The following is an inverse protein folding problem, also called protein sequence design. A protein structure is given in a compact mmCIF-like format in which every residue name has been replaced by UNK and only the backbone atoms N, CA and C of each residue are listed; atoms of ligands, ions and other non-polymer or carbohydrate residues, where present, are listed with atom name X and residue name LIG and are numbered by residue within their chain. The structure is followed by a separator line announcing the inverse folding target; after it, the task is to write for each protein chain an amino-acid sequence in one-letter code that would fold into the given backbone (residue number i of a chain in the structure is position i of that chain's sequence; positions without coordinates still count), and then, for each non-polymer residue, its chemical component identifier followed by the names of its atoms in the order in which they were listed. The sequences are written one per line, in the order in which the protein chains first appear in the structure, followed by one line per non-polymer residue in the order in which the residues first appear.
data_IF_206475974472
#
_entry.id   IF_206475974472
#
_cell.length_a   1.000
_cell.length_b   1.000
_cell.length_c   1.000
_cell.angle_alpha   90.00
_cell.angle_beta   90.00
_cell.angle_gamma   90.00
#
_symmetry.space_group_name_H-M   'P 1'
#
loop_
_entity.id
_entity.type
_entity.pdbx_description
1 polymer ?
#
# COMPACT_ATOMS: atom_id res chain seq x y z
N UNK A 1 -22.39 -40.53 0.79
CA UNK A 1 -20.91 -40.81 1.00
C UNK A 1 -19.69 -40.01 1.25
N UNK A 2 -20.01 -39.23 0.17
CA UNK A 2 -18.79 -38.33 -0.24
C UNK A 2 -19.03 -36.84 0.53
N UNK A 3 -20.21 -36.52 1.26
CA UNK A 3 -20.48 -35.64 2.23
C UNK A 3 -20.00 -34.94 2.97
N UNK A 4 -19.69 -36.16 4.28
CA UNK A 4 -19.02 -35.93 5.79
C UNK A 4 -17.78 -36.08 5.21
N UNK A 5 -16.88 -36.89 4.71
CA UNK A 5 -15.23 -36.39 4.28
C UNK A 5 -15.01 -35.27 4.06
N UNK A 6 -15.42 -34.20 3.29
CA UNK A 6 -15.26 -33.14 3.03
C UNK A 6 -15.32 -31.78 4.05
N UNK A 7 -15.90 -32.36 4.91
CA UNK A 7 -16.57 -31.33 5.79
C UNK A 7 -15.70 -31.57 7.35
N UNK A 8 -14.91 -32.71 7.65
CA UNK A 8 -13.92 -33.24 8.43
C UNK A 8 -12.55 -32.46 7.84
N UNK A 9 -12.34 -32.16 6.28
CA UNK A 9 -11.37 -31.80 5.75
C UNK A 9 -11.12 -30.68 6.24
N UNK A 10 -12.44 -29.63 6.00
CA UNK A 10 -12.44 -28.43 6.07
C UNK A 10 -12.51 -27.99 7.85
N UNK A 11 -12.73 -29.08 8.25
CA UNK A 11 -13.11 -28.66 9.90
C UNK A 11 -11.00 -29.10 10.71
N UNK A 12 -10.50 -29.82 9.85
CA UNK A 12 -9.08 -30.01 10.27
C UNK A 12 -8.20 -28.81 9.67
N UNK A 13 -8.56 -28.10 8.49
CA UNK A 13 -7.83 -27.24 7.69
C UNK A 13 -8.33 -26.21 8.58
N UNK A 14 -9.36 -25.58 9.15
CA UNK A 14 -9.86 -24.61 10.30
C UNK A 14 -9.50 -24.66 11.50
N UNK A 15 -9.43 -25.96 12.29
CA UNK A 15 -8.89 -25.92 13.42
C UNK A 15 -7.43 -25.54 13.09
N UNK A 16 -6.48 -25.83 12.17
CA UNK A 16 -5.27 -25.65 12.09
C UNK A 16 -4.59 -23.92 12.03
N UNK A 17 -5.94 -23.08 11.73
CA UNK A 17 -5.48 -22.06 11.76
C UNK A 17 -5.34 -21.22 12.69
N UNK A 18 -6.58 -21.56 13.86
CA UNK A 18 -6.76 -21.23 15.47
C UNK A 18 -5.76 -20.81 16.43
N UNK A 19 -4.86 -21.72 16.36
CA UNK A 19 -3.91 -22.57 17.32
C UNK A 19 -2.57 -22.49 17.15
N UNK A 20 -1.72 -22.03 15.92
CA UNK A 20 -0.39 -22.15 15.51
C UNK A 20 -0.16 -21.14 15.42
N UNK A 21 -0.43 -19.52 15.58
CA UNK A 21 0.38 -18.38 15.57
C UNK A 21 1.28 -18.07 16.20
N UNK A 22 1.82 -18.92 17.37
CA UNK A 22 3.08 -18.51 18.16
C UNK A 22 4.17 -19.77 17.37
N UNK A 23 4.16 -20.37 16.47
CA UNK A 23 5.03 -21.26 15.42
C UNK A 23 6.30 -20.69 15.41
N UNK A 24 7.07 -20.94 15.88
CA UNK A 24 8.58 -19.93 15.20
C UNK A 24 8.44 -20.22 13.83
N UNK A 25 8.09 -21.49 13.76
CA UNK A 25 8.92 -22.15 12.02
C UNK A 25 7.46 -21.24 11.04
N UNK A 26 6.45 -20.88 11.03
CA UNK A 26 5.85 -20.39 10.28
C UNK A 26 6.45 -19.30 9.43
N UNK A 27 6.72 -18.15 10.57
CA UNK A 27 7.28 -16.92 10.80
C UNK A 27 8.73 -17.41 9.92
N UNK A 28 9.10 -18.20 10.46
CA UNK A 28 10.39 -18.28 9.78
C UNK A 28 10.85 -18.76 8.16
N UNK A 29 9.90 -19.36 8.25
CA UNK A 29 9.28 -19.96 6.46
C UNK A 29 9.02 -18.59 5.93
N UNK A 30 7.89 -17.82 6.33
CA UNK A 30 7.41 -16.47 5.39
C UNK A 30 8.88 -15.41 5.56
N UNK A 31 9.44 -15.26 6.87
CA UNK A 31 10.61 -14.29 6.84
C UNK A 31 11.43 -14.78 6.10
N UNK A 32 12.38 -15.87 5.94
CA UNK A 32 13.04 -16.49 4.86
C UNK A 32 12.76 -16.52 3.32
N UNK A 33 11.47 -16.60 2.87
CA UNK A 33 11.05 -16.77 1.23
C UNK A 33 10.92 -15.56 0.90
N UNK A 34 10.50 -13.98 1.32
CA UNK A 34 9.99 -12.93 1.14
C UNK A 34 11.70 -11.98 1.62
N UNK A 35 12.34 -10.94 0.69
CA UNK A 35 13.05 -10.07 1.39
C UNK A 35 12.28 -8.75 1.86
N UNK A 36 11.92 -8.70 3.15
CA UNK A 36 11.28 -7.25 3.46
C UNK A 36 12.37 -6.56 4.21
N UNK A 37 12.14 -5.47 3.99
CA UNK A 37 13.11 -4.43 4.38
C UNK A 37 13.14 -4.37 6.01
N UNK A 38 12.07 -5.06 6.54
CA UNK A 38 12.01 -5.24 7.91
C UNK A 38 12.40 -6.26 8.56
N UNK A 39 12.79 -6.40 9.68
CA UNK A 39 13.59 -7.66 10.24
C UNK A 39 12.85 -8.47 10.78
N UNK A 40 13.16 -9.66 11.16
CA UNK A 40 11.88 -10.67 11.80
C UNK A 40 11.27 -10.16 13.06
N UNK A 41 11.89 -9.53 14.02
CA UNK A 41 11.35 -8.91 15.00
C UNK A 41 10.57 -8.03 14.71
N UNK A 42 10.83 -7.34 13.91
CA UNK A 42 9.84 -5.81 13.44
C UNK A 42 8.65 -6.61 12.54
N UNK A 43 8.46 -7.56 12.19
CA UNK A 43 7.78 -8.77 11.14
C UNK A 43 6.87 -9.28 12.65
N UNK A 44 7.21 -9.49 13.35
CA UNK A 44 6.40 -9.99 14.21
C UNK A 44 5.73 -8.73 15.19
N UNK A 45 5.97 -7.61 15.45
CA UNK A 45 5.62 -6.25 16.21
C UNK A 45 4.02 -5.83 15.31
N UNK A 46 4.78 -6.12 13.69
CA UNK A 46 3.40 -5.51 12.45
C UNK A 46 2.59 -6.90 12.74
N UNK A 47 2.45 -7.89 12.84
CA UNK A 47 1.74 -8.63 12.99
C UNK A 47 1.00 -9.00 14.36
N UNK A 48 1.52 -8.36 15.35
CA UNK A 48 0.43 -8.46 16.35
C UNK A 48 -0.24 -7.20 16.35
N UNK A 49 0.33 -5.91 15.78
CA UNK A 49 -0.49 -4.96 15.31
C UNK A 49 -1.57 -5.05 14.31
N UNK A 50 -1.85 -5.64 13.55
CA UNK A 50 -2.61 -6.46 12.91
C UNK A 50 -3.61 -6.86 13.66
N UNK A 51 -3.49 -8.60 14.60
CA UNK A 51 -4.00 -8.57 15.33
C UNK A 51 -4.90 -7.91 16.09
N UNK A 52 -4.56 -6.61 16.56
CA UNK A 52 -5.05 -5.88 17.59
C UNK A 52 -6.21 -5.11 17.40
N UNK A 53 -5.73 -5.02 15.88
CA UNK A 53 -6.82 -4.05 14.74
C UNK A 53 -7.91 -4.44 14.52
N UNK A 54 -7.78 -5.75 14.44
CA UNK A 54 -9.05 -6.92 14.19
C UNK A 54 -10.00 -7.61 15.06
N UNK A 55 -10.05 -7.26 16.13
CA UNK A 55 -10.29 -7.58 17.56
C UNK A 55 -11.72 -6.64 17.89
N UNK A 56 -13.02 -7.30 16.57
CA UNK A 56 -14.05 -7.34 16.91
C UNK A 56 -14.72 -8.32 17.05
N UNK A 57 -15.26 -9.42 17.99
CA UNK A 57 -15.69 -10.68 17.73
C UNK A 57 -17.25 -10.52 17.12
N UNK A 58 -17.52 -10.73 16.09
CA UNK A 58 -18.82 -10.69 15.64
C UNK A 58 -18.83 -11.78 14.47
N UNK A 59 -19.30 -12.50 14.67
CA UNK A 59 -19.82 -13.93 13.58
C UNK A 59 -18.70 -14.13 12.57
N UNK A 60 -17.81 -15.52 12.94
CA UNK A 60 -17.92 -17.02 12.80
C UNK A 60 -18.33 -17.32 11.34
N UNK A 61 -17.27 -16.64 10.32
CA UNK A 61 -17.67 -16.99 8.89
C UNK A 61 -16.86 -15.80 8.00
N UNK A 62 -16.61 -14.62 9.13
CA UNK A 62 -15.45 -13.40 8.77
C UNK A 62 -14.52 -13.77 8.01
N UNK A 63 -14.03 -12.81 7.06
CA UNK A 63 -13.04 -12.57 6.61
C UNK A 63 -11.71 -12.03 7.57
N UNK A 64 -10.97 -12.74 7.31
CA UNK A 64 -9.50 -12.95 7.85
C UNK A 64 -8.61 -11.49 7.66
N UNK A 65 -9.21 -10.17 7.79
CA UNK A 65 -8.91 -9.11 6.96
C UNK A 65 -9.03 -7.93 7.43
N UNK A 66 -8.67 -6.32 6.99
CA UNK A 66 -8.86 -5.46 7.52
C UNK A 66 -9.58 -5.00 5.86
N UNK A 67 -10.79 -4.67 6.29
CA UNK A 67 -11.63 -3.49 5.48
C UNK A 67 -11.37 -2.46 4.65
N UNK A 68 -11.76 -2.16 4.04
CA UNK A 68 -11.36 -0.57 2.59
C UNK A 68 -11.44 0.78 4.27
N UNK A 69 -12.62 0.18 4.76
CA UNK A 69 -12.70 1.44 5.56
C UNK A 69 -12.05 1.35 6.76
N UNK A 70 -11.27 0.64 7.50
CA UNK A 70 -10.50 -0.07 8.53
C UNK A 70 -8.90 0.62 8.29
N UNK A 71 -8.90 -0.19 7.04
CA UNK A 71 -7.22 0.48 6.89
C UNK A 71 -7.59 1.79 6.25
N UNK A 72 -8.25 2.59 5.04
CA UNK A 72 -8.25 3.98 5.30
C UNK A 72 -8.45 4.74 6.54
N UNK A 73 -8.68 4.42 8.07
CA UNK A 73 -9.00 5.30 9.10
C UNK A 73 -7.58 4.69 9.21
N UNK A 74 -6.48 3.94 9.40
CA UNK A 74 -5.43 3.72 9.72
C UNK A 74 -4.42 4.93 8.84
N UNK A 75 -4.64 4.68 7.66
CA UNK A 75 -3.91 5.57 6.47
C UNK A 75 -3.96 6.99 7.32
N UNK A 76 -5.28 7.24 7.28
CA UNK A 76 -5.83 8.87 7.93
C UNK A 76 -5.06 9.41 9.28
N UNK A 77 -5.01 8.69 10.00
CA UNK A 77 -4.97 8.34 11.90
C UNK A 77 -3.50 8.63 11.85
N UNK A 78 -2.66 7.25 11.22
CA UNK A 78 -1.39 6.87 11.67
C UNK A 78 -0.53 7.67 10.58
N UNK A 79 -0.75 8.19 9.52
CA UNK A 79 0.24 8.12 8.37
C UNK A 79 -0.38 9.37 7.84
N UNK A 80 -1.59 10.04 8.22
CA UNK A 80 -1.79 11.92 7.67
C UNK A 80 -2.29 11.68 6.16
N UNK A 81 -2.79 10.55 5.70
CA UNK A 81 -3.24 10.77 4.63
C UNK A 81 -4.47 11.27 4.63
N UNK A 82 -4.99 12.17 3.83
CA UNK A 82 -6.16 13.38 3.84
C UNK A 82 -6.78 13.17 2.67
N UNK A 83 -5.98 12.73 1.12
CA UNK A 83 -6.56 12.66 -0.11
C UNK A 83 -7.58 10.99 -0.31
N UNK A 84 -8.90 11.07 -0.14
CA UNK A 84 -9.65 9.88 -0.43
C UNK A 84 -9.53 9.08 -1.49
N UNK A 85 -8.91 9.80 -2.77
CA UNK A 85 -8.48 9.11 -4.25
C UNK A 85 -7.57 8.21 -4.13
N UNK A 86 -6.14 9.11 -3.05
CA UNK A 86 -4.81 8.42 -2.90
C UNK A 86 -4.97 7.15 -1.98
N UNK A 87 -5.83 7.63 -0.78
CA UNK A 87 -6.04 6.58 0.47
C UNK A 87 -6.52 5.24 -0.32
N UNK A 88 -7.58 4.92 -1.69
CA UNK A 88 -8.09 4.34 -1.89
C UNK A 88 -7.13 3.63 -3.25
N UNK A 89 -6.20 4.47 -3.65
CA UNK A 89 -5.48 3.06 -4.44
C UNK A 89 -3.95 2.60 -3.65
N UNK A 90 -3.66 3.47 -2.85
CA UNK A 90 -2.92 2.83 -1.48
C UNK A 90 -3.43 1.77 -0.79
N UNK A 91 -4.51 1.02 -0.81
CA UNK A 91 -5.75 -0.06 -0.64
C UNK A 91 -5.14 -0.81 -1.53
N UNK A 92 -5.78 -0.60 -2.60
CA UNK A 92 -5.86 -1.46 -3.88
C UNK A 92 -3.94 -1.84 -4.28
N UNK A 93 -2.78 -0.86 -3.81
CA UNK A 93 -1.87 -1.28 -3.77
C UNK A 93 -1.21 -2.33 -2.64
N UNK A 94 -2.01 -2.60 -1.66
CA UNK A 94 -1.79 -3.35 -0.37
C UNK A 94 -2.62 -4.56 -1.15
N UNK A 95 -4.10 -4.44 -1.27
CA UNK A 95 -4.68 -5.47 -1.44
C UNK A 95 -4.30 -6.12 -3.37
N UNK A 96 -3.22 -7.16 -3.26
CA UNK A 96 -2.69 -7.40 -3.90
C UNK A 96 -3.48 -8.70 -4.88
N UNK A 97 -4.49 -9.61 -4.20
CA UNK A 97 -5.18 -10.71 -4.27
C UNK A 97 -6.57 -10.06 -4.56
N UNK A 98 -6.81 -8.64 -4.44
CA UNK A 98 -8.03 -8.23 -5.07
C UNK A 98 -9.43 -8.53 -4.40
N UNK A 99 -9.06 -9.26 -3.50
CA UNK A 99 -10.60 -9.97 -2.27
C UNK A 99 -11.43 -8.60 -1.70
N UNK A 100 -10.68 -7.24 -1.55
CA UNK A 100 -11.44 -6.36 -1.14
C UNK A 100 -10.81 -6.06 0.65
N UNK A 101 -9.81 -7.32 1.27
CA UNK A 101 -9.45 -6.56 2.45
C UNK A 101 -7.62 -7.07 2.26
N UNK A 102 -7.40 -6.32 3.34
CA UNK A 102 -6.05 -6.45 3.73
C UNK A 102 -5.91 -7.66 4.38
N UNK A 103 -5.16 -8.83 4.11
CA UNK A 103 -4.38 -9.63 4.77
C UNK A 103 -3.13 -9.58 5.61
N UNK A 104 -3.35 -10.06 6.84
CA UNK A 104 -1.31 -9.96 7.67
C UNK A 104 -0.38 -10.46 6.66
N UNK A 105 -0.30 -10.72 5.44
CA UNK A 105 0.45 -10.72 4.41
C UNK A 105 0.98 -9.87 3.69
N UNK A 106 -0.13 -9.17 3.48
CA UNK A 106 -0.73 -7.63 2.89
C UNK A 106 0.10 -6.61 3.14
N UNK A 107 -0.29 -6.87 4.64
CA UNK A 107 -0.16 -5.86 5.62
C UNK A 107 1.16 -5.38 6.04
N UNK A 108 2.08 -6.53 6.09
CA UNK A 108 3.09 -6.42 6.22
C UNK A 108 4.27 -6.26 5.25
N UNK A 109 4.02 -6.62 4.01
CA UNK A 109 4.20 -6.59 2.58
C UNK A 109 4.28 -4.98 2.32
N UNK A 110 3.18 -4.60 2.48
CA UNK A 110 3.01 -3.19 2.59
C UNK A 110 4.10 -1.85 3.22
N UNK A 111 3.68 -2.45 4.92
CA UNK A 111 4.09 -1.81 5.37
C UNK A 111 5.80 -1.73 5.60
N UNK A 112 6.29 -2.98 5.02
CA UNK A 112 7.95 -2.84 4.53
C UNK A 112 8.35 -1.46 3.79
N UNK A 113 7.50 -1.57 2.37
CA UNK A 113 7.68 -0.52 1.46
C UNK A 113 7.83 0.75 2.48
N UNK A 114 6.24 0.99 2.95
CA UNK A 114 6.09 2.52 3.32
C UNK A 114 7.37 2.82 4.20
N UNK A 115 7.78 2.04 5.55
CA UNK A 115 8.47 2.42 6.32
C UNK A 115 9.84 2.20 5.55
N UNK A 116 10.39 1.18 4.86
CA UNK A 116 11.82 0.99 4.59
C UNK A 116 12.05 0.22 3.17
N UNK A 117 10.97 1.01 2.40
CA UNK A 117 11.38 0.46 0.99
C UNK A 117 12.67 0.90 -0.13
N UNK A 118 13.42 0.46 -0.52
CA UNK A 118 14.28 1.28 -1.33
C UNK A 118 13.63 1.98 -2.44
N UNK A 119 14.53 2.83 -3.02
CA UNK A 119 13.80 3.31 -4.23
C UNK A 119 13.23 2.64 -4.84
N UNK A 120 13.80 1.80 -5.45
CA UNK A 120 13.35 0.67 -6.51
C UNK A 120 11.82 0.38 -6.38
N UNK A 121 11.56 -0.37 -4.95
CA UNK A 121 10.38 -0.68 -4.37
C UNK A 121 9.42 0.80 -3.89
N UNK A 122 9.82 1.10 -4.12
CA UNK A 122 9.13 2.71 -3.68
C UNK A 122 8.47 3.62 -5.38
N UNK A 123 9.19 3.17 -6.18
CA UNK A 123 8.90 3.52 -7.66
C UNK A 123 7.67 2.63 -8.03
N UNK A 124 7.88 1.35 -8.06
CA UNK A 124 6.89 0.20 -8.30
C UNK A 124 5.62 0.66 -7.45
N UNK A 125 5.97 0.73 -6.15
CA UNK A 125 4.80 1.53 -5.78
C UNK A 125 3.86 2.25 -6.02
N UNK A 126 4.66 3.43 -6.02
CA UNK A 126 4.08 4.83 -6.40
C UNK A 126 3.56 4.25 -8.04
N UNK A 127 4.26 4.00 -8.96
CA UNK A 127 3.71 3.31 -10.24
C UNK A 127 2.15 3.03 -10.50
N UNK A 128 2.33 1.78 -9.27
CA UNK A 128 1.06 0.89 -9.03
C UNK A 128 -0.08 1.79 -8.40
N UNK A 129 -0.04 2.95 -8.11
CA UNK A 129 -0.99 4.01 -6.72
C UNK A 129 -1.01 4.95 -8.09
N UNK A 130 -0.86 5.03 -9.22
CA UNK A 130 -0.60 6.43 -10.30
C UNK A 130 -1.23 5.37 -11.45
N UNK A 131 -1.08 4.20 -11.42
CA UNK A 131 -1.82 3.32 -12.67
C UNK A 131 -3.45 3.05 -12.60
N UNK A 132 -4.70 3.84 -12.96
CA UNK A 132 -5.45 3.96 -11.94
C UNK A 132 -6.38 2.58 -12.42
N UNK A 133 -6.29 2.43 -14.25
CA UNK A 133 -7.09 0.71 -14.57
C UNK A 133 -5.93 -0.33 -14.66
N UNK A 134 -4.75 -0.21 -14.08
CA UNK A 134 -3.72 -1.43 -14.48
C UNK A 134 -3.39 -1.91 -15.65
N UNK A 135 -2.77 -0.79 -16.88
CA UNK A 135 -2.87 -1.78 -18.22
C UNK A 135 -1.12 -1.16 -18.13
N UNK A 136 -0.49 -1.07 -17.39
CA UNK A 136 0.85 -0.64 -17.23
C UNK A 136 1.23 0.32 -17.38
N UNK A 137 0.43 1.90 -18.08
CA UNK A 137 0.61 3.16 -18.18
C UNK A 137 -0.03 3.79 -17.25
N UNK A 138 0.36 5.52 -17.05
CA UNK A 138 -0.11 6.40 -16.45
C UNK A 138 -0.70 7.55 -17.59
N UNK A 139 -1.73 7.08 -17.75
CA UNK A 139 -2.69 8.32 -19.31
C UNK A 139 -2.76 9.67 -18.76
N UNK A 140 -2.88 10.65 -19.69
CA UNK A 140 -2.95 11.65 -19.84
C UNK A 140 -4.75 12.33 -18.33
N UNK A 141 -5.69 11.07 -19.01
CA UNK A 141 -6.85 11.29 -18.09
C UNK A 141 -6.60 10.59 -16.27
N UNK A 142 -5.68 9.81 -16.24
CA UNK A 142 -5.19 9.28 -15.24
C UNK A 142 -4.16 10.56 -14.20
N UNK A 143 -3.62 10.94 -14.93
CA UNK A 143 -2.48 12.78 -14.43
C UNK A 143 -3.84 13.60 -13.84
N UNK A 144 -4.50 13.72 -15.29
CA UNK A 144 -5.19 14.91 -14.90
C UNK A 144 -5.84 14.58 -13.73
N UNK A 145 -6.94 13.45 -13.45
CA UNK A 145 -7.70 12.99 -11.94
C UNK A 145 -6.58 13.25 -11.10
N UNK A 146 -5.84 12.79 -10.62
CA UNK A 146 -4.90 12.54 -9.70
C UNK A 146 -4.54 14.46 -9.02
N UNK A 147 -3.72 14.78 -10.43
CA UNK A 147 -3.67 15.86 -10.11
C UNK A 147 -4.88 17.13 -9.26
N UNK A 148 -5.96 17.07 -10.08
CA UNK A 148 -7.05 17.85 -9.99
C UNK A 148 -7.33 16.96 -8.17
N UNK A 149 -6.97 16.16 -8.15
CA UNK A 149 -7.78 15.96 -6.18
C UNK A 149 -6.76 16.17 -5.29
N UNK A 150 -5.48 16.08 -5.82
CA UNK A 150 -4.16 16.62 -4.99
C UNK A 150 -4.60 18.02 -4.58
N UNK A 151 -4.64 19.35 -5.55
CA UNK A 151 -5.01 20.49 -5.87
C UNK A 151 -5.56 20.87 -5.55
N UNK A 152 -7.51 20.77 -5.80
CA UNK A 152 -8.14 21.34 -5.29
C UNK A 152 -8.39 21.92 -3.80
N UNK A 153 -7.81 21.63 -2.54
CA UNK A 153 -7.44 21.72 -1.58
C UNK A 153 -7.81 23.55 -1.05
N UNK A 154 -7.37 24.45 -2.56
CA UNK A 154 -7.61 26.07 -2.77
C UNK A 154 -8.29 26.46 -3.33
N UNK A 155 -9.45 27.31 -2.47
CA UNK A 155 -10.25 28.05 -3.91
C UNK A 155 -9.64 29.15 -4.41
N UNK A 156 -9.82 28.82 -5.95
CA UNK A 156 -8.87 29.63 -7.02
C UNK A 156 -9.62 30.57 -7.83
N UNK A 157 -9.88 31.85 -7.99
CA UNK A 157 -10.86 32.45 -9.07
C UNK A 157 -10.62 32.41 -9.76
N UNK A 158 -9.32 31.66 -10.96
CA UNK A 158 -9.25 31.23 -12.29
C UNK A 158 -9.72 29.87 -12.15
N UNK A 159 -10.21 28.86 -13.28
CA UNK A 159 -10.59 27.78 -13.73
C UNK A 159 -9.14 27.02 -13.38
N UNK A 160 -9.64 26.14 -12.29
CA UNK A 160 -8.42 24.88 -12.22
C UNK A 160 -8.23 24.35 -13.31
N UNK A 161 -8.90 23.94 -14.04
CA UNK A 161 -8.76 22.68 -14.71
C UNK A 161 -8.02 22.79 -15.70
N UNK A 162 -7.51 24.23 -16.54
CA UNK A 162 -6.76 24.95 -17.23
C UNK A 162 -5.17 24.77 -16.31
N UNK A 163 -5.03 24.86 -15.55
CA UNK A 163 -4.10 25.48 -14.68
C UNK A 163 -3.20 23.22 -14.51
N UNK A 164 -4.19 22.60 -14.12
CA UNK A 164 -4.10 20.97 -13.94
C UNK A 164 -3.86 20.64 -15.66
N UNK A 165 -4.30 20.95 -16.81
CA UNK A 165 -4.00 20.57 -17.77
C UNK A 165 -2.00 21.06 -17.99
N UNK A 166 -2.15 22.18 -18.34
CA UNK A 166 -0.51 22.54 -17.63
C UNK A 166 0.44 21.67 -17.22
N UNK A 167 -0.29 21.74 -16.51
CA UNK A 167 0.82 20.12 -15.20
C UNK A 167 0.47 19.08 -15.64
N UNK A 168 -0.19 18.36 -16.64
CA UNK A 168 -0.40 17.69 -16.77
C UNK A 168 0.63 17.19 -18.66
N UNK A 169 0.82 18.24 -18.94
CA UNK A 169 1.59 18.67 -20.23
C UNK A 169 2.99 18.69 -19.67
N UNK A 170 3.15 19.85 -18.73
CA UNK A 170 4.47 19.66 -18.37
C UNK A 170 5.02 17.81 -17.66
N UNK A 171 4.53 17.67 -16.95
CA UNK A 171 4.78 16.18 -16.47
C UNK A 171 4.90 15.33 -17.90
N UNK A 172 4.34 14.87 -18.73
CA UNK A 172 4.71 14.06 -19.84
C UNK A 172 6.11 14.55 -20.53
N UNK A 173 6.05 16.17 -20.95
CA UNK A 173 7.55 16.92 -21.08
C UNK A 173 8.62 16.42 -20.29
N UNK A 174 8.50 16.15 -19.01
CA UNK A 174 9.29 15.56 -18.38
C UNK A 174 9.46 14.43 -18.04
N UNK A 175 8.44 13.41 -18.17
CA UNK A 175 8.43 11.62 -17.77
C UNK A 175 8.35 10.91 -19.24
N UNK A 176 7.68 11.73 -19.89
CA UNK A 176 7.82 10.80 -21.93
C UNK A 176 8.48 11.10 -22.56
N UNK A 177 9.70 9.94 -22.75
CA UNK A 177 10.08 9.59 -22.58
C UNK A 177 10.15 9.24 -24.56
N UNK A 178 9.37 8.03 -24.75
CA UNK A 178 9.39 7.66 -26.00
C UNK A 178 8.17 8.45 -26.70
N UNK A 179 7.80 9.25 -26.49
CA UNK A 179 6.79 10.57 -26.64
C UNK A 179 5.46 9.93 -27.06
N UNK A 180 4.72 8.80 -26.35
CA UNK A 180 3.66 7.80 -26.87
C UNK A 180 2.40 8.95 -26.23
N UNK A 181 2.60 10.05 -25.54
CA UNK A 181 1.25 10.75 -24.71
C UNK A 181 0.88 9.99 -23.28
N UNK A 182 1.69 8.73 -23.09
CA UNK A 182 1.60 8.40 -21.76
C UNK A 182 2.73 8.08 -20.98
N UNK A 183 2.72 7.58 -19.73
CA UNK A 183 3.74 7.16 -18.97
C UNK A 183 3.99 5.80 -18.47
N UNK A 184 5.28 5.00 -19.41
CA UNK A 184 5.17 3.52 -18.78
C UNK A 184 6.01 3.46 -17.62
N UNK A 185 6.12 2.28 -17.33
CA UNK A 185 7.29 2.25 -16.03
C UNK A 185 8.40 2.36 -16.35
N UNK A 186 8.86 2.15 -17.36
CA UNK A 186 10.22 2.49 -17.74
C UNK A 186 10.75 4.44 -18.10
N UNK A 187 9.65 4.83 -18.39
CA UNK A 187 9.49 6.30 -18.38
C UNK A 187 9.54 6.99 -16.86
N UNK A 188 8.16 6.42 -16.13
CA UNK A 188 8.57 6.67 -14.48
C UNK A 188 9.76 6.20 -13.94
N UNK A 189 10.17 5.73 -13.63
CA UNK A 189 11.64 5.15 -13.12
C UNK A 189 13.26 5.39 -13.81
N UNK A 190 13.13 6.26 -14.86
CA UNK A 190 13.59 6.62 -15.52
C UNK A 190 13.80 8.30 -15.11
N UNK A 191 12.81 8.70 -15.14
CA UNK A 191 12.20 10.27 -14.95
C UNK A 191 12.74 10.16 -13.29
N UNK A 192 12.44 9.62 -12.36
CA UNK A 192 12.65 9.67 -10.70
C UNK A 192 13.84 9.82 -10.74
N UNK A 193 14.84 8.74 -11.42
CA UNK A 193 16.38 8.32 -11.40
C UNK A 193 17.04 9.63 -11.35
N UNK A 194 16.51 10.33 -12.53
CA UNK A 194 17.64 11.65 -13.03
C UNK A 194 17.08 12.99 -12.07
N UNK A 195 15.65 12.73 -11.40
CA UNK A 195 14.73 13.76 -10.65
C UNK A 195 14.13 13.25 -9.38
N UNK A 196 14.77 13.04 -8.60
CA UNK A 196 14.20 12.36 -7.23
C UNK A 196 12.53 12.69 -7.02
N UNK A 197 12.63 14.09 -6.96
CA UNK A 197 11.03 14.39 -6.32
C UNK A 197 10.44 14.05 -7.51
N UNK A 198 9.92 13.55 -8.42
CA UNK A 198 9.10 12.99 -9.28
C UNK A 198 8.05 11.96 -8.93
N UNK A 199 9.18 11.31 -7.72
CA UNK A 199 8.89 9.58 -7.24
C UNK A 199 6.82 9.80 -7.09
N UNK A 200 6.65 11.47 -6.41
CA UNK A 200 5.25 11.44 -5.44
C UNK A 200 4.26 12.72 -6.54
N UNK A 201 4.92 12.62 -8.06
CA UNK A 201 4.41 13.79 -8.50
C UNK A 201 3.22 14.15 -8.97
N UNK A 202 2.37 13.06 -8.78
CA UNK A 202 0.60 12.97 -8.77
C UNK A 202 -0.08 13.02 -7.25
N UNK A 203 0.41 13.41 -6.46
CA UNK A 203 0.55 13.21 -5.31
C UNK A 203 1.27 12.28 -3.98
N UNK A 204 1.15 12.57 -2.74
CA UNK A 204 1.66 12.30 -1.73
C UNK A 204 0.79 10.74 -1.77
N UNK A 205 1.53 9.72 -1.84
CA UNK A 205 1.34 8.43 -1.64
C UNK A 205 2.15 7.36 -0.69
N UNK A 206 3.03 8.03 -0.01
CA UNK A 206 4.02 7.21 1.09
C UNK A 206 4.11 7.98 2.39
N UNK A 207 4.11 7.67 2.86
CA UNK A 207 3.89 8.37 4.74
C UNK A 207 5.42 9.45 4.83
N UNK A 208 4.88 10.69 5.42
CA UNK A 208 6.13 11.60 5.33
C UNK A 208 6.99 10.71 6.37
N UNK A 209 8.43 11.26 6.56
CA UNK A 209 9.11 11.13 7.60
C UNK A 209 8.48 11.10 9.20
N UNK A 210 8.20 11.80 9.04
CA UNK A 210 7.70 12.27 10.76
C UNK A 210 6.21 11.63 11.22
N UNK A 211 5.47 11.33 10.47
CA UNK A 211 4.54 9.92 10.56
C UNK A 211 5.28 8.76 10.60
N UNK A 212 6.08 8.32 9.49
CA UNK A 212 6.84 7.09 9.74
C UNK A 212 7.99 7.06 10.59
N UNK A 213 8.30 8.26 11.70
CA UNK A 213 9.13 7.97 12.50
C UNK A 213 8.32 7.61 13.76
N UNK A 214 7.06 7.94 13.57
CA UNK A 214 6.27 8.30 14.86
C UNK A 214 5.68 7.13 14.89
N UNK A 215 5.53 6.62 14.09
CA UNK A 215 4.73 4.89 13.93
C UNK A 215 6.07 3.55 14.17
N UNK A 216 7.59 4.04 13.77
CA UNK A 216 8.35 2.90 14.21
C UNK A 216 8.50 3.02 15.54
N UNK A 217 8.86 4.41 16.56
CA UNK A 217 8.83 4.78 17.47
C UNK A 217 7.56 4.04 18.53
N UNK A 218 6.31 3.45 17.98
CA UNK A 218 5.03 3.12 18.90
C UNK A 218 5.47 1.46 18.37
N UNK A 219 5.35 1.02 17.11
CA UNK A 219 5.65 -0.08 16.83
C UNK A 219 6.63 -1.20 17.29
N UNK A 220 7.38 -0.40 17.42
CA UNK A 220 9.23 -1.34 17.70
C UNK A 220 9.87 -0.89 18.54
N UNK A 221 8.58 -0.43 20.13
CA UNK A 221 9.05 0.76 21.30
C UNK A 221 10.11 -0.89 21.95
N UNK A 222 9.82 -2.38 21.75
CA UNK A 222 10.41 -3.40 22.38
C UNK A 222 11.49 -4.18 21.76
N UNK A 223 11.97 -3.69 20.52
CA UNK A 223 13.28 -4.33 19.80
C UNK A 223 14.52 -4.13 20.22
N UNK A 224 14.84 -5.76 20.92
CA UNK A 224 16.03 -6.04 21.39
C UNK A 224 16.93 -5.16 19.97
N UNK A 225 17.77 -4.02 21.55
CA UNK A 225 19.33 -3.65 20.87
C UNK A 225 20.33 -4.63 20.23
N UNK A 226 20.16 -4.41 18.81
CA UNK A 226 21.24 -5.47 18.46
C UNK A 226 22.84 -5.37 18.56
#
# INVERSE_FOLDING_TARGET
MATLENRREREIHIQIYIGWWTNATFIVAFVSLFPFAVNKFEVECLIKLFNNLDVEPSDRHAIVGLDRNSFRNILHVTFGMTDDMIMDRVFRAFDKDNDSCISVTEWVEGLSIFLRGTLEEKMKYCFEVYDLNGDGYISREEMFHMLKNSLLKQPSEEDPDEGIKDLVEITLKKMDYDHDGKVSFVDFEKAVREENLLLEAFGPCLPDMKCRMSFESQAFQDAPEL
#
